data_IF_571449361745
#
_entry.id   IF_571449361745
#
_cell.length_a   1.000
_cell.length_b   1.000
_cell.length_c   1.000
_cell.angle_alpha   90.00
_cell.angle_beta   90.00
_cell.angle_gamma   90.00
#
_symmetry.space_group_name_H-M   'P 1'
#
loop_
_entity.id
_entity.type
_entity.pdbx_description
1 polymer ?
#
# COMPACT_ATOMS: atom_id res chain seq x y z
N UNK A 1 -2.09 -19.14 -4.44
CA UNK A 1 -2.18 -18.39 -5.84
C UNK A 1 -1.74 -19.79 -6.55
N UNK A 2 -2.77 -20.27 -7.64
CA UNK A 2 -1.93 -21.29 -9.11
C UNK A 2 -0.84 -21.46 -8.88
N UNK A 3 -0.18 -20.17 -9.12
CA UNK A 3 1.23 -20.31 -9.78
C UNK A 3 2.59 -20.75 -8.95
N UNK A 4 2.32 -19.78 -7.57
CA UNK A 4 3.15 -20.25 -6.46
C UNK A 4 2.78 -22.33 -6.54
N UNK A 5 1.67 -22.40 -6.63
CA UNK A 5 1.76 -24.54 -6.44
C UNK A 5 2.55 -25.02 -7.51
N UNK A 6 2.01 -24.81 -8.64
CA UNK A 6 2.80 -24.98 -10.24
C UNK A 6 4.54 -24.65 -9.56
N UNK A 7 5.23 -23.41 -8.93
CA UNK A 7 6.70 -22.88 -8.82
C UNK A 7 6.62 -23.83 -8.09
N UNK A 8 6.24 -24.08 -7.04
CA UNK A 8 6.55 -25.38 -5.70
C UNK A 8 6.62 -26.62 -5.94
N UNK A 9 6.41 -26.98 -7.00
CA UNK A 9 6.26 -28.37 -7.93
C UNK A 9 7.90 -28.59 -8.79
N UNK A 10 7.48 -27.06 -9.60
CA UNK A 10 9.22 -27.20 -10.24
C UNK A 10 10.75 -26.89 -8.92
N UNK A 11 10.17 -26.23 -8.14
CA UNK A 11 11.62 -26.13 -7.13
C UNK A 11 11.39 -27.23 -6.59
N UNK A 12 10.76 -28.14 -6.28
CA UNK A 12 10.72 -29.98 -5.49
C UNK A 12 11.21 -30.46 -6.64
N UNK A 13 11.59 -30.24 -8.08
CA UNK A 13 11.75 -31.40 -8.60
C UNK A 13 13.28 -30.99 -8.94
N UNK A 14 13.78 -29.41 -9.28
CA UNK A 14 15.11 -29.24 -8.84
C UNK A 14 15.89 -29.16 -7.81
N UNK A 15 15.05 -29.35 -6.57
CA UNK A 15 15.55 -29.96 -5.49
C UNK A 15 16.18 -31.07 -5.36
N UNK A 16 15.66 -31.81 -6.11
CA UNK A 16 15.79 -33.52 -6.10
C UNK A 16 16.72 -33.85 -6.89
N UNK A 17 16.77 -32.92 -8.19
CA UNK A 17 17.95 -33.23 -8.83
C UNK A 17 19.78 -33.23 -8.42
N UNK A 18 20.26 -34.25 -8.68
CA UNK A 18 21.71 -34.65 -8.46
C UNK A 18 22.65 -33.60 -9.72
N UNK A 19 22.14 -33.11 -10.42
CA UNK A 19 22.78 -31.93 -11.76
C UNK A 19 21.62 -30.82 -11.33
N UNK A 20 22.35 -29.77 -10.55
CA UNK A 20 21.21 -28.99 -10.49
C UNK A 20 21.53 -27.69 -11.89
N UNK A 21 22.74 -28.05 -12.51
CA UNK A 21 22.91 -27.38 -13.80
C UNK A 21 21.97 -27.23 -15.24
N UNK A 22 22.03 -29.37 -15.30
CA UNK A 22 21.41 -29.84 -16.31
C UNK A 22 19.73 -29.45 -16.08
N UNK A 23 19.24 -29.89 -14.40
CA UNK A 23 18.27 -29.38 -13.89
C UNK A 23 17.36 -28.11 -14.03
N UNK A 24 18.48 -27.24 -14.05
CA UNK A 24 18.06 -25.24 -14.21
C UNK A 24 17.65 -25.45 -15.82
N UNK A 25 18.06 -26.06 -16.77
CA UNK A 25 17.80 -25.87 -17.87
C UNK A 25 16.84 -26.59 -17.93
N UNK A 26 16.16 -27.84 -17.40
CA UNK A 26 14.76 -28.49 -17.85
C UNK A 26 13.84 -26.91 -17.27
N UNK A 27 14.03 -26.63 -16.34
CA UNK A 27 12.89 -26.22 -15.26
C UNK A 27 12.72 -24.95 -15.45
N UNK A 28 14.06 -24.08 -16.16
CA UNK A 28 14.13 -22.40 -16.18
C UNK A 28 13.10 -22.00 -16.84
N UNK A 29 12.08 -22.36 -18.44
CA UNK A 29 10.91 -22.18 -19.51
C UNK A 29 10.15 -22.00 -18.61
N UNK A 30 9.49 -22.91 -17.20
CA UNK A 30 8.21 -23.35 -16.50
C UNK A 30 8.38 -22.34 -15.68
N UNK A 31 9.37 -22.37 -15.26
CA UNK A 31 9.30 -20.69 -13.94
C UNK A 31 9.46 -19.78 -14.71
N UNK A 32 10.35 -19.19 -15.65
CA UNK A 32 9.73 -18.21 -16.42
C UNK A 32 8.26 -18.09 -17.15
N UNK A 33 7.84 -18.95 -17.20
CA UNK A 33 6.29 -18.74 -17.77
C UNK A 33 5.60 -18.21 -16.68
N UNK A 34 5.84 -19.16 -15.28
CA UNK A 34 5.07 -18.91 -13.92
C UNK A 34 5.49 -16.94 -13.75
N UNK A 35 6.52 -16.93 -13.38
CA UNK A 35 7.50 -15.14 -13.30
C UNK A 35 6.55 -14.28 -14.01
N UNK A 36 6.40 -14.34 -15.63
CA UNK A 36 5.47 -13.82 -16.57
C UNK A 36 4.08 -13.60 -16.34
N UNK A 37 3.53 -15.01 -15.66
CA UNK A 37 1.88 -15.29 -15.21
C UNK A 37 1.57 -14.33 -14.07
N UNK A 38 2.98 -14.67 -13.47
CA UNK A 38 2.46 -13.11 -11.61
C UNK A 38 2.89 -12.27 -12.48
N UNK A 39 3.46 -11.10 -13.07
CA UNK A 39 4.04 -10.17 -13.71
C UNK A 39 2.46 -9.96 -14.01
N UNK A 40 1.63 -10.12 -15.35
CA UNK A 40 0.65 -10.20 -15.44
C UNK A 40 -0.61 -9.89 -14.87
N UNK A 41 -0.97 -10.90 -13.99
CA UNK A 41 -1.78 -10.64 -13.08
C UNK A 41 -1.17 -9.66 -11.99
N UNK A 42 -0.08 -8.73 -11.63
CA UNK A 42 0.36 -7.67 -10.62
C UNK A 42 -0.22 -6.25 -11.58
N UNK A 43 -0.11 -6.37 -13.12
CA UNK A 43 0.08 -5.23 -14.09
C UNK A 43 -1.29 -5.44 -14.04
N UNK A 44 -2.49 -6.05 -14.31
CA UNK A 44 -3.70 -6.26 -14.00
C UNK A 44 -4.17 -5.43 -13.18
N UNK A 45 -3.53 -6.10 -11.83
CA UNK A 45 -3.86 -4.95 -10.34
C UNK A 45 -3.88 -3.45 -10.54
N UNK A 46 -2.55 -3.30 -11.26
CA UNK A 46 -1.93 -1.94 -11.07
C UNK A 46 -2.82 -0.92 -11.56
N UNK A 47 -3.61 -1.93 -13.91
CA UNK A 47 -3.94 -0.95 -14.35
C UNK A 47 -5.56 -1.02 -13.69
N UNK A 48 -6.08 -2.26 -12.96
CA UNK A 48 -7.52 -1.76 -12.17
C UNK A 48 -7.71 -0.67 -11.28
N UNK A 49 -6.24 -0.46 -10.25
CA UNK A 49 -6.60 0.50 -9.54
C UNK A 49 -6.11 1.76 -9.98
N UNK A 50 -5.32 2.24 -10.96
CA UNK A 50 -5.36 3.37 -11.55
C UNK A 50 -6.64 3.48 -12.07
N UNK A 51 -7.38 2.66 -12.87
CA UNK A 51 -9.09 3.03 -13.19
C UNK A 51 -9.90 3.54 -12.04
N UNK A 52 -9.94 2.65 -11.13
CA UNK A 52 -10.40 3.15 -9.79
C UNK A 52 -9.88 4.39 -9.15
N UNK A 53 -8.77 4.65 -9.31
CA UNK A 53 -8.62 5.52 -8.98
C UNK A 53 -8.92 7.46 -9.63
N UNK A 54 -9.08 7.15 -10.67
CA UNK A 54 -9.69 8.08 -11.66
C UNK A 54 -10.87 8.48 -10.94
N UNK A 55 -11.91 7.54 -10.70
CA UNK A 55 -13.27 7.66 -9.67
C UNK A 55 -13.35 8.29 -8.47
N UNK A 56 -12.49 7.59 -7.64
CA UNK A 56 -11.89 7.44 -6.16
C UNK A 56 -11.15 8.86 -5.46
N UNK A 57 -10.75 8.92 -6.52
CA UNK A 57 -9.60 10.62 -5.88
C UNK A 57 -10.73 11.06 -6.23
N UNK A 58 -11.36 12.07 -6.87
CA UNK A 58 -12.21 12.97 -6.32
C UNK A 58 -13.01 13.20 -5.26
N UNK A 59 -13.78 11.52 -5.52
CA UNK A 59 -14.41 11.69 -3.79
C UNK A 59 -14.11 11.32 -2.96
N UNK A 60 -12.45 10.84 -2.49
CA UNK A 60 -11.63 10.94 -1.74
C UNK A 60 -11.34 12.14 -1.31
N UNK A 61 -10.65 13.64 -2.40
CA UNK A 61 -10.14 15.01 -2.05
C UNK A 61 -11.17 15.62 -1.24
N UNK A 62 -12.70 15.54 -1.78
CA UNK A 62 -13.66 15.76 -1.53
C UNK A 62 -14.67 15.61 0.16
N UNK A 63 -14.02 14.68 0.35
CA UNK A 63 -14.11 13.88 1.88
C UNK A 63 -13.37 14.20 2.83
N UNK A 64 -11.91 14.63 2.08
CA UNK A 64 -10.62 14.49 2.97
C UNK A 64 -11.09 16.43 3.33
N UNK A 65 -11.75 17.54 2.68
CA UNK A 65 -11.66 18.68 2.54
C UNK A 65 -13.15 18.63 3.46
N UNK A 66 -14.17 18.07 3.36
CA UNK A 66 -15.07 18.63 4.11
C UNK A 66 -15.01 17.83 6.02
N UNK A 67 -13.88 16.73 6.19
CA UNK A 67 -13.45 16.40 6.93
C UNK A 67 -12.36 17.54 7.59
N UNK A 68 -11.39 18.21 6.68
CA UNK A 68 -10.85 19.06 7.50
C UNK A 68 -11.49 21.05 7.34
N UNK A 69 -12.42 20.96 6.94
CA UNK A 69 -12.86 22.40 7.17
C UNK A 69 -13.91 21.72 8.62
N UNK A 70 -14.54 20.59 8.74
CA UNK A 70 -15.38 20.93 9.79
C UNK A 70 -14.64 19.96 11.04
N UNK A 71 -13.31 19.91 10.85
CA UNK A 71 -12.22 19.76 11.67
C UNK A 71 -12.12 21.30 12.46
N UNK A 72 -11.74 22.22 11.42
CA UNK A 72 -11.35 23.42 11.81
C UNK A 72 -12.53 24.14 12.45
N UNK A 73 -13.34 23.72 12.02
CA UNK A 73 -14.72 24.22 13.00
C UNK A 73 -14.96 23.92 14.48
N UNK A 74 -14.39 22.20 14.55
CA UNK A 74 -14.41 21.86 16.14
C UNK A 74 -13.75 22.75 16.73
N UNK A 75 -12.48 22.88 15.98
CA UNK A 75 -11.32 23.43 17.04
C UNK A 75 -11.16 25.18 16.86
N UNK A 76 -11.73 25.58 16.01
CA UNK A 76 -12.76 27.30 16.67
C UNK A 76 -13.87 27.27 18.00
N UNK A 77 -14.37 26.07 18.05
CA UNK A 77 -15.13 26.51 18.69
C UNK A 77 -14.81 25.92 20.25
N UNK A 78 -13.83 25.13 20.25
CA UNK A 78 -12.64 24.99 21.26
C UNK A 78 -12.10 25.83 22.25
N UNK A 79 -11.56 26.81 20.89
CA UNK A 79 -10.65 27.98 21.07
C UNK A 79 -10.86 29.05 22.58
N UNK A 80 -12.39 28.95 23.08
CA UNK A 80 -12.70 29.56 24.26
C UNK A 80 -12.58 29.05 25.69
N UNK A 81 -12.08 27.76 24.93
CA UNK A 81 -12.61 26.80 26.68
C UNK A 81 -11.27 26.77 27.59
N UNK A 82 -11.20 27.10 28.32
CA UNK A 82 -10.39 26.79 29.83
C UNK A 82 -9.33 25.65 29.88
N UNK A 83 -8.08 25.50 30.51
CA UNK A 83 -7.35 24.42 30.45
C UNK A 83 -7.81 23.74 31.65
N UNK A 84 -8.59 23.79 32.17
CA UNK A 84 -9.64 23.10 33.41
C UNK A 84 -10.52 22.50 32.83
N UNK A 85 -11.60 23.50 31.84
CA UNK A 85 -12.61 22.54 31.02
C UNK A 85 -12.41 21.55 30.41
N UNK A 86 -10.96 21.56 29.54
CA UNK A 86 -10.62 21.26 28.12
C UNK A 86 -10.59 19.79 28.51
N UNK A 87 -10.71 19.30 29.39
CA UNK A 87 -10.10 17.41 29.65
C UNK A 87 -12.14 17.50 29.98
N UNK A 88 -12.75 17.54 30.72
CA UNK A 88 -14.08 17.20 30.47
C UNK A 88 -14.83 17.34 29.14
N UNK A 89 -14.54 18.48 28.47
CA UNK A 89 -15.14 18.68 27.45
C UNK A 89 -14.58 17.72 26.27
N UNK A 90 -13.49 17.36 26.41
CA UNK A 90 -12.80 16.39 25.22
C UNK A 90 -13.53 15.03 25.41
N UNK A 91 -13.33 14.79 26.86
CA UNK A 91 -14.47 13.54 27.06
C UNK A 91 -15.94 13.63 26.66
N UNK A 92 -16.71 14.61 26.59
CA UNK A 92 -18.01 14.50 26.45
C UNK A 92 -18.13 14.79 24.36
N UNK A 93 -17.14 15.38 23.81
CA UNK A 93 -17.14 15.34 22.78
C UNK A 93 -16.69 14.15 22.39
N UNK A 94 -15.77 13.49 22.78
CA UNK A 94 -15.60 11.92 22.48
C UNK A 94 -16.81 10.66 22.35
N UNK A 95 -17.32 10.87 23.17
CA UNK A 95 -19.01 10.38 23.62
C UNK A 95 -19.95 11.15 22.54
N UNK A 96 -20.08 11.81 22.41
CA UNK A 96 -20.92 12.56 21.66
C UNK A 96 -20.90 11.86 20.01
N UNK A 97 -19.66 11.52 19.26
CA UNK A 97 -18.84 11.45 18.57
C UNK A 97 -19.18 10.33 18.34
N UNK A 98 -19.22 9.36 19.81
CA UNK A 98 -19.33 7.49 19.46
C UNK A 98 -20.62 7.22 19.12
N UNK A 99 -20.64 6.24 17.71
CA UNK A 99 -21.57 5.81 17.38
C UNK A 99 -22.81 4.93 18.41
N UNK A 100 -21.97 4.05 19.30
CA UNK A 100 -22.38 3.69 20.47
C UNK A 100 -23.03 4.10 21.60
N UNK A 101 -22.44 5.57 21.46
CA UNK A 101 -23.34 6.12 22.56
C UNK A 101 -25.03 6.45 22.59
N UNK A 102 -26.00 6.01 23.88
CA UNK A 102 -27.18 6.19 23.65
C UNK A 102 -27.82 7.61 23.64
N UNK A 103 -29.01 7.55 22.71
CA UNK A 103 -29.79 8.73 22.37
C UNK A 103 -29.62 9.84 23.39
N UNK A 104 -30.08 9.22 24.95
CA UNK A 104 -30.32 9.85 26.25
C UNK A 104 -29.03 10.60 26.58
N UNK A 105 -27.69 9.28 26.21
CA UNK A 105 -26.24 10.03 26.73
C UNK A 105 -26.20 11.10 25.59
N UNK A 106 -26.56 11.06 24.75
CA UNK A 106 -26.12 12.07 23.49
C UNK A 106 -26.71 13.30 23.95
N UNK A 107 -28.24 13.21 24.16
CA UNK A 107 -29.42 14.29 24.41
C UNK A 107 -28.31 14.99 25.91
N UNK A 108 -27.45 14.02 27.09
CA UNK A 108 -27.16 15.20 28.34
C UNK A 108 -26.15 15.82 27.95
N UNK A 109 -24.84 15.18 27.20
CA UNK A 109 -24.19 15.49 26.83
C UNK A 109 -24.16 16.99 25.74
N UNK A 110 -25.49 16.60 25.30
CA UNK A 110 -25.67 18.13 24.52
C UNK A 110 -25.80 19.46 25.27
N UNK A 111 -26.84 18.55 26.40
CA UNK A 111 -27.20 20.09 27.48
C UNK A 111 -26.03 20.15 27.94
N UNK A 112 -25.14 19.56 28.75
CA UNK A 112 -23.94 20.22 29.36
C UNK A 112 -23.08 21.16 28.31
N UNK A 113 -22.75 20.26 27.33
CA UNK A 113 -22.20 21.23 25.83
C UNK A 113 -22.79 22.65 25.80
N UNK A 114 -24.23 22.83 26.02
CA UNK A 114 -25.02 24.16 25.64
C UNK A 114 -24.12 25.32 25.96
N UNK A 115 -23.41 25.86 26.41
CA UNK A 115 -22.71 26.39 27.42
C UNK A 115 -21.36 27.05 26.57
N UNK A 116 -21.08 25.85 25.73
CA UNK A 116 -20.23 26.80 24.50
C UNK A 116 -20.74 26.43 23.42
N UNK A 117 -20.69 28.12 22.90
CA UNK A 117 -21.39 28.60 21.87
C UNK A 117 -20.75 27.69 20.29
N UNK A 118 -21.68 26.86 19.61
CA UNK A 118 -21.02 26.35 18.27
C UNK A 118 -20.29 25.08 18.33
N UNK A 119 -20.10 24.65 19.58
CA UNK A 119 -19.57 23.69 19.77
C UNK A 119 -20.41 22.01 19.40
N UNK A 120 -21.36 22.04 20.19
CA UNK A 120 -22.42 20.99 19.61
C UNK A 120 -22.47 21.00 17.87
N UNK A 121 -23.06 21.92 17.69
CA UNK A 121 -23.56 21.59 15.68
C UNK A 121 -21.95 21.80 14.82
N UNK A 122 -20.88 22.15 15.46
CA UNK A 122 -19.53 21.86 15.20
C UNK A 122 -19.21 20.08 14.98
N UNK A 123 -19.05 19.33 16.33
CA UNK A 123 -19.18 18.41 16.21
C UNK A 123 -20.19 17.16 15.69
N UNK A 124 -21.39 17.93 15.49
CA UNK A 124 -22.19 16.85 14.53
C UNK A 124 -22.09 17.04 13.27
N UNK A 125 -21.30 18.39 12.67
CA UNK A 125 -20.78 18.63 11.39
C UNK A 125 -19.45 17.66 10.90
N UNK A 126 -18.83 17.46 11.82
CA UNK A 126 -17.69 16.85 11.97
C UNK A 126 -18.03 15.38 11.80
N UNK A 127 -18.89 14.90 12.85
CA UNK A 127 -19.23 13.07 13.27
C UNK A 127 -20.11 12.51 11.33
N UNK A 128 -21.06 13.72 10.75
CA UNK A 128 -21.75 13.63 9.38
C UNK A 128 -20.45 13.15 8.29
N UNK A 129 -19.42 14.88 8.63
CA UNK A 129 -18.80 14.12 7.56
C UNK A 129 -17.76 13.01 7.18
N UNK A 130 -17.36 12.88 9.05
CA UNK A 130 -16.51 11.11 9.25
C UNK A 130 -17.21 10.02 8.49
N UNK A 131 -18.51 10.42 9.24
CA UNK A 131 -19.41 8.75 8.99
C UNK A 131 -19.69 8.86 7.18
N UNK A 132 -19.87 9.81 6.36
CA UNK A 132 -19.89 10.31 4.92
C UNK A 132 -18.61 9.94 4.32
N UNK A 133 -17.26 9.70 5.14
CA UNK A 133 -15.80 9.24 4.46
C UNK A 133 -15.69 8.13 4.77
N UNK A 134 -16.57 7.48 5.64
CA UNK A 134 -16.10 6.40 5.80
C UNK A 134 -15.76 5.46 4.58
N UNK A 135 -17.04 5.21 3.84
CA UNK A 135 -17.45 4.42 2.97
C UNK A 135 -16.10 4.49 1.80
N UNK A 136 -15.81 5.64 1.55
CA UNK A 136 -14.99 6.17 0.46
C UNK A 136 -13.23 6.01 0.75
N UNK A 137 -13.09 6.20 2.06
CA UNK A 137 -11.99 5.44 2.92
C UNK A 137 -11.62 4.31 2.59
N UNK A 138 -12.46 3.22 2.98
CA UNK A 138 -12.56 1.98 2.91
C UNK A 138 -12.29 1.10 1.35
N UNK A 139 -12.88 1.49 0.20
CA UNK A 139 -12.69 1.21 -1.08
C UNK A 139 -11.11 2.01 -1.53
N UNK A 140 -10.98 2.96 -1.13
CA UNK A 140 -9.39 3.58 -1.10
C UNK A 140 -8.16 2.56 -0.33
N UNK A 141 -8.70 2.38 1.03
CA UNK A 141 -7.76 0.84 1.47
C UNK A 141 -7.66 0.00 0.81
N UNK A 142 -9.22 -0.55 0.35
CA UNK A 142 -9.00 -1.87 -0.20
C UNK A 142 -8.41 -2.06 -1.39
N UNK A 143 -8.46 -0.65 -2.29
CA UNK A 143 -7.80 -1.01 -3.17
C UNK A 143 -6.14 -0.95 -3.39
N UNK A 144 -5.51 -0.15 -2.85
CA UNK A 144 -4.21 -0.16 -2.46
C UNK A 144 -3.88 -1.36 -1.26
N UNK A 145 -4.91 -2.44 -0.92
CA UNK A 145 -4.50 -3.60 -0.43
C UNK A 145 -4.50 -4.61 -1.47
N UNK A 146 -5.51 -4.26 -2.47
CA UNK A 146 -5.46 -5.00 -3.57
C UNK A 146 -4.23 -5.50 -4.26
N UNK A 147 -3.26 -4.07 -4.48
CA UNK A 147 -2.19 -4.07 -5.60
C UNK A 147 -1.02 -4.75 -4.56
N UNK A 148 -1.16 -4.51 -3.35
CA UNK A 148 -0.01 -4.92 -2.43
C UNK A 148 -0.17 -6.32 -2.21
N UNK A 149 -1.37 -6.82 -2.13
CA UNK A 149 -1.78 -8.72 -2.20
C UNK A 149 -1.41 -9.01 -3.81
N UNK A 150 -1.70 -8.67 -4.02
CA UNK A 150 -0.89 -8.42 -5.87
C UNK A 150 0.34 -8.79 -6.18
N UNK A 151 1.48 -8.00 -5.58
CA UNK A 151 2.53 -7.69 -5.42
C UNK A 151 3.46 -8.56 -4.35
N UNK A 152 2.72 -9.46 -3.90
CA UNK A 152 2.75 -10.65 -3.20
C UNK A 152 3.93 -12.26 -3.74
N UNK A 153 3.31 -12.32 -5.19
CA UNK A 153 2.98 -13.32 -5.74
C UNK A 153 4.72 -12.97 -6.91
N UNK A 154 4.74 -12.39 -7.64
CA UNK A 154 5.91 -11.88 -8.64
C UNK A 154 7.11 -11.72 -7.34
N UNK A 155 7.12 -11.39 -6.16
CA UNK A 155 8.07 -11.13 -5.10
C UNK A 155 8.49 -12.53 -5.03
N UNK A 156 7.77 -13.34 -4.47
CA UNK A 156 7.82 -15.16 -3.80
C UNK A 156 8.22 -15.89 -5.46
N UNK A 157 7.79 -15.56 -6.11
CA UNK A 157 8.25 -16.26 -7.50
C UNK A 157 9.63 -15.59 -7.99
N UNK A 158 9.96 -14.74 -7.61
CA UNK A 158 11.75 -14.40 -7.94
C UNK A 158 12.29 -14.76 -7.26
N UNK A 159 11.84 -14.77 -5.61
CA UNK A 159 13.11 -15.13 -5.06
C UNK A 159 13.29 -16.99 -4.73
N UNK A 160 12.16 -17.57 -5.05
CA UNK A 160 12.30 -18.99 -5.37
C UNK A 160 13.21 -18.84 -7.34
N UNK A 161 12.81 -18.18 -8.12
CA UNK A 161 13.72 -18.23 -8.95
C UNK A 161 14.89 -18.00 -8.86
N UNK A 162 15.57 -16.84 -7.91
CA UNK A 162 16.84 -16.54 -7.75
C UNK A 162 17.63 -17.59 -6.66
N UNK A 163 16.98 -18.35 -6.26
CA UNK A 163 17.20 -19.50 -5.19
C UNK A 163 17.94 -20.73 -6.31
N UNK A 164 17.08 -21.05 -6.95
CA UNK A 164 17.35 -22.09 -7.92
C UNK A 164 18.21 -21.56 -9.01
N UNK A 165 18.28 -20.24 -9.38
CA UNK A 165 19.66 -19.86 -10.31
C UNK A 165 21.09 -20.00 -9.32
N UNK A 166 21.07 -19.66 -8.39
CA UNK A 166 22.05 -19.42 -7.30
C UNK A 166 22.81 -21.09 -7.46
N UNK A 167 21.60 -21.86 -6.85
CA UNK A 167 21.94 -23.23 -6.70
C UNK A 167 22.61 -23.92 -7.78
N UNK A 168 22.44 -23.58 -8.88
CA UNK A 168 22.90 -24.13 -10.29
C UNK A 168 24.23 -23.19 -11.20
N UNK A 169 24.69 -22.43 -10.09
CA UNK A 169 25.78 -21.68 -10.63
C UNK A 169 25.52 -20.37 -11.21
N UNK A 170 24.36 -19.92 -11.63
CA UNK A 170 24.13 -18.82 -12.16
C UNK A 170 23.58 -17.76 -11.24
N UNK A 171 25.00 -17.14 -10.39
CA UNK A 171 25.33 -16.00 -9.02
C UNK A 171 24.25 -14.61 -10.02
N UNK A 172 25.10 -14.54 -11.06
CA UNK A 172 24.49 -13.45 -11.92
C UNK A 172 23.04 -12.92 -12.15
N UNK A 173 22.70 -14.31 -12.90
CA UNK A 173 21.15 -14.21 -13.04
C UNK A 173 20.29 -13.97 -11.46
N UNK A 174 20.87 -14.87 -10.65
CA UNK A 174 20.33 -15.14 -9.09
C UNK A 174 19.98 -13.51 -8.52
N UNK A 175 21.50 -12.77 -8.42
CA UNK A 175 21.30 -11.33 -8.08
C UNK A 175 20.36 -10.37 -9.00
N UNK A 176 20.30 -10.63 -10.29
CA UNK A 176 19.29 -9.43 -11.31
C UNK A 176 17.78 -10.25 -10.33
N UNK A 177 17.84 -11.29 -10.38
CA UNK A 177 16.19 -11.71 -10.01
C UNK A 177 16.29 -11.39 -8.56
N UNK A 178 16.91 -11.26 -8.01
CA UNK A 178 16.61 -10.84 -6.92
C UNK A 178 16.58 -9.04 -6.29
N UNK A 179 17.38 -8.57 -7.49
CA UNK A 179 16.76 -7.21 -7.56
C UNK A 179 15.38 -6.53 -8.08
N UNK A 180 15.50 -7.47 -9.36
CA UNK A 180 14.08 -7.07 -9.53
C UNK A 180 12.59 -7.41 -8.07
N UNK A 181 12.92 -8.43 -7.37
CA UNK A 181 12.08 -8.92 -6.44
C UNK A 181 11.90 -7.75 -5.23
N UNK A 182 13.26 -6.60 -5.16
CA UNK A 182 13.12 -5.68 -4.18
C UNK A 182 12.58 -4.59 -4.88
N UNK A 183 13.01 -4.85 -6.02
CA UNK A 183 12.57 -3.25 -6.80
C UNK A 183 10.68 -3.46 -6.72
N UNK A 184 9.81 -4.47 -6.87
CA UNK A 184 8.47 -5.09 -6.45
C UNK A 184 8.18 -4.58 -5.02
N UNK A 185 9.30 -5.23 -4.05
CA UNK A 185 8.89 -4.79 -2.71
C UNK A 185 9.50 -3.22 -2.03
N UNK A 186 9.65 -2.36 -3.08
CA UNK A 186 9.84 -1.31 -2.69
C UNK A 186 9.00 -0.20 -3.31
N UNK A 187 7.76 -1.21 -3.94
CA UNK A 187 6.65 -0.49 -5.09
C UNK A 187 7.16 -0.13 -6.58
N UNK A 188 8.29 -0.62 -7.23
CA UNK A 188 8.68 -0.07 -8.20
C UNK A 188 8.26 -1.13 -8.93
N UNK A 189 7.81 -1.11 -10.31
CA UNK A 189 7.89 -1.79 -11.40
C UNK A 189 9.17 -1.95 -11.96
N UNK A 190 8.73 -3.42 -12.64
CA UNK A 190 10.19 -4.06 -12.79
C UNK A 190 10.79 -2.87 -13.87
N UNK A 191 9.31 -2.64 -15.38
CA UNK A 191 10.48 -1.37 -16.42
C UNK A 191 10.91 -0.55 -15.66
N UNK A 192 10.28 0.18 -14.60
CA UNK A 192 10.72 1.51 -13.47
C UNK A 192 12.21 1.10 -13.20
N UNK A 193 12.47 -0.35 -12.99
CA UNK A 193 13.74 -0.65 -12.48
C UNK A 193 14.54 -0.81 -13.43
N UNK A 194 14.36 -1.29 -14.31
CA UNK A 194 15.35 -1.47 -15.81
C UNK A 194 15.42 -0.11 -16.30
N UNK A 195 14.87 0.78 -16.36
CA UNK A 195 15.43 1.77 -16.66
C UNK A 195 15.99 2.79 -15.77
N UNK A 196 16.09 2.29 -14.86
CA UNK A 196 16.72 2.95 -13.73
C UNK A 196 18.20 2.49 -13.77
N UNK A 197 18.02 1.19 -13.93
CA UNK A 197 19.62 0.60 -13.85
C UNK A 197 20.26 1.08 -15.50
N UNK A 198 19.26 1.54 -16.69
CA UNK A 198 19.75 1.62 -17.46
C UNK A 198 20.38 3.00 -17.80
N UNK A 199 20.00 3.78 -16.65
CA UNK A 199 20.06 5.17 -16.71
C UNK A 199 21.73 5.28 -16.19
N UNK A 200 22.02 4.44 -15.15
CA UNK A 200 23.09 4.73 -14.17
C UNK A 200 23.89 4.18 -14.86
N UNK A 201 23.81 2.49 -15.70
CA UNK A 201 25.19 2.49 -16.55
C UNK A 201 25.46 3.29 -17.91
N UNK A 202 23.98 4.18 -18.31
CA UNK A 202 24.58 5.26 -19.26
C UNK A 202 25.50 6.43 -18.45
N UNK A 203 25.16 6.67 -17.15
CA UNK A 203 25.76 7.64 -16.45
C UNK A 203 27.05 6.96 -16.13
N UNK A 204 27.58 5.89 -15.67
CA UNK A 204 28.45 5.49 -15.62
C UNK A 204 29.94 5.69 -16.73
N UNK A 205 28.84 5.16 -17.99
CA UNK A 205 29.85 5.63 -19.30
C UNK A 205 30.39 7.01 -19.52
N UNK A 206 29.60 7.47 -19.26
CA UNK A 206 29.70 9.21 -18.95
C UNK A 206 30.55 9.84 -17.97
N UNK A 207 30.97 9.42 -17.02
CA UNK A 207 32.21 10.31 -16.32
C UNK A 207 33.39 9.35 -16.86
N UNK A 208 33.86 10.63 -17.78
CA UNK A 208 35.68 9.98 -18.07
C UNK A 208 36.35 9.29 -17.12
N UNK A 209 37.58 8.64 -17.29
CA UNK A 209 38.59 8.21 -16.39
C UNK A 209 39.22 9.60 -16.33
N UNK A 210 39.08 10.23 -15.38
CA UNK A 210 40.00 11.43 -14.66
C UNK A 210 40.74 10.59 -13.42
N UNK A 211 40.89 9.72 -13.81
CA UNK A 211 42.31 9.24 -13.19
C UNK A 211 44.15 9.12 -13.87
N UNK A 212 44.34 10.05 -14.78
CA UNK A 212 45.74 9.25 -14.74
C UNK A 212 46.84 9.43 -13.63
N UNK A 213 47.37 8.92 -13.18
CA UNK A 213 48.43 9.13 -11.95
C UNK A 213 49.17 10.51 -12.09
#
# INVERSE_FOLDING_TARGET
PPNLRALQGLAQHFDKADDKGQAMTEVKPEVEKIVKAADDGFAAAQAKAEKDSVTLKPKFEAAETKLKDSAAKVQEALKGISQEDGKHIASEVGLLMDPKSSPALKKAIEADLSSHKGLVPAVKEFTAARTAAVPVMAEVQAMQKSVQEAAAEPILTRMVYADMLEQSGDKAGAKQVQAESMALQMGMTIEQFRQLQQQKLNQDKKAPSDKTP
#
